data_IF_819301303306
#
_entry.id   IF_819301303306
#
_cell.length_a   1.000
_cell.length_b   1.000
_cell.length_c   1.000
_cell.angle_alpha   90.00
_cell.angle_beta   90.00
_cell.angle_gamma   90.00
#
_symmetry.space_group_name_H-M   'P 1'
#
loop_
_entity.id
_entity.type
_entity.pdbx_description
1 polymer ?
#
# COMPACT_ATOMS: atom_id res chain seq x y z
N UNK A 1 13.92 10.91 14.35
CA UNK A 1 13.60 10.31 12.81
C UNK A 1 14.54 9.28 12.29
N UNK A 2 14.14 7.71 12.43
CA UNK A 2 14.59 6.69 11.90
C UNK A 2 14.24 6.35 10.04
N UNK A 3 14.74 5.68 9.76
CA UNK A 3 14.60 5.15 8.24
C UNK A 3 14.81 3.63 8.21
N UNK A 4 13.44 2.87 7.32
CA UNK A 4 13.74 1.37 6.96
C UNK A 4 13.46 1.47 5.27
N UNK A 5 14.59 0.66 4.84
CA UNK A 5 13.83 0.36 3.54
C UNK A 5 13.85 -1.02 3.38
N UNK A 6 12.35 -0.75 2.77
CA UNK A 6 11.53 -1.84 2.35
C UNK A 6 11.76 -2.26 1.01
N UNK A 7 12.71 -2.90 0.62
CA UNK A 7 12.58 -3.45 -1.24
C UNK A 7 12.46 -4.83 -1.33
N UNK A 8 12.03 -5.04 -2.18
CA UNK A 8 11.96 -6.37 -3.49
C UNK A 8 13.41 -6.82 -3.65
N UNK A 9 13.76 -7.83 -2.75
CA UNK A 9 15.03 -8.34 -3.28
C UNK A 9 15.16 -8.17 -4.72
N UNK A 10 16.12 -8.05 -5.49
CA UNK A 10 16.78 -8.00 -6.96
C UNK A 10 16.36 -9.57 -7.37
N UNK A 11 15.42 -9.11 -8.84
CA UNK A 11 14.53 -10.38 -9.46
C UNK A 11 14.85 -9.96 -11.00
N UNK A 12 14.63 -10.95 -11.66
CA UNK A 12 14.32 -10.41 -13.05
C UNK A 12 12.79 -10.87 -13.04
N UNK A 13 12.18 -9.44 -13.66
CA UNK A 13 10.45 -9.50 -14.23
C UNK A 13 10.54 -10.43 -15.43
N UNK A 14 9.20 -11.34 -15.44
CA UNK A 14 9.00 -12.06 -16.34
C UNK A 14 8.24 -10.76 -17.64
N UNK A 15 8.57 -11.40 -19.15
CA UNK A 15 8.10 -10.47 -20.12
C UNK A 15 6.82 -10.96 -20.44
N UNK A 16 6.09 -10.15 -19.53
CA UNK A 16 4.52 -10.12 -19.56
C UNK A 16 4.24 -8.39 -19.52
N UNK A 17 2.97 -8.10 -20.43
CA UNK A 17 2.66 -6.20 -20.18
C UNK A 17 2.31 -5.61 -19.01
N UNK A 18 1.95 -6.52 -18.19
CA UNK A 18 1.41 -6.15 -16.49
C UNK A 18 1.67 -7.57 -16.03
N UNK A 19 2.95 -7.05 -14.80
CA UNK A 19 3.04 -7.87 -13.25
C UNK A 19 3.00 -7.05 -11.58
N UNK A 20 2.19 -8.21 -10.93
CA UNK A 20 2.07 -7.44 -10.07
C UNK A 20 3.48 -8.70 -8.97
N UNK A 21 4.24 -7.82 -8.68
CA UNK A 21 4.95 -8.83 -7.21
C UNK A 21 5.10 -8.62 -5.78
N UNK A 22 5.45 -9.25 -4.94
CA UNK A 22 4.79 -9.22 -3.64
C UNK A 22 5.88 -9.68 -2.89
N UNK A 23 6.42 -8.99 -1.52
CA UNK A 23 6.86 -9.38 -0.33
C UNK A 23 6.71 -9.23 0.65
N UNK A 24 7.04 -10.10 1.90
CA UNK A 24 6.61 -9.81 3.30
C UNK A 24 7.67 -9.04 3.88
N UNK A 25 7.87 -8.06 4.80
CA UNK A 25 8.28 -7.72 5.44
C UNK A 25 8.23 -7.61 7.36
N UNK A 26 9.01 -8.15 8.27
CA UNK A 26 8.35 -7.80 9.59
C UNK A 26 9.20 -6.35 9.80
N UNK A 27 7.73 -6.02 10.57
CA UNK A 27 7.83 -4.71 11.02
C UNK A 27 8.60 -4.63 12.60
N UNK A 28 9.12 -3.22 13.31
CA UNK A 28 9.78 -3.62 14.29
C UNK A 28 8.74 -4.03 15.49
N UNK A 29 9.01 -4.29 16.71
CA UNK A 29 8.55 -5.17 17.43
C UNK A 29 8.43 -4.70 19.24
N UNK A 30 10.22 -4.17 19.41
CA UNK A 30 10.53 -3.77 20.20
C UNK A 30 9.58 -2.65 21.19
N UNK A 31 9.19 -1.44 20.32
CA UNK A 31 8.30 -0.88 21.19
C UNK A 31 7.42 -0.21 19.81
N UNK A 32 6.14 0.50 20.28
CA UNK A 32 5.61 1.49 19.43
C UNK A 32 6.63 2.06 18.54
N UNK A 33 5.83 2.54 16.93
CA UNK A 33 6.77 3.71 16.16
C UNK A 33 5.42 4.05 15.55
N UNK A 34 5.54 5.69 14.97
CA UNK A 34 4.46 6.04 14.22
C UNK A 34 5.45 6.04 12.80
N UNK A 35 4.87 5.41 11.75
CA UNK A 35 5.43 5.77 9.75
C UNK A 35 4.63 7.44 9.99
N UNK A 36 5.49 8.19 9.79
CA UNK A 36 5.26 9.40 9.21
C UNK A 36 5.75 10.05 7.82
N UNK A 37 6.81 9.41 7.24
CA UNK A 37 6.67 9.66 6.14
C UNK A 37 6.99 8.75 4.80
N UNK A 38 6.90 8.36 3.48
CA UNK A 38 7.87 7.43 2.66
C UNK A 38 8.22 8.34 1.66
N UNK A 39 9.39 7.39 0.74
CA UNK A 39 9.85 8.04 -0.79
C UNK A 39 10.12 7.00 -1.35
N UNK A 40 9.93 6.57 -2.86
CA UNK A 40 10.53 5.66 -3.72
C UNK A 40 11.62 5.32 -3.45
N UNK A 41 12.29 4.10 -3.47
CA UNK A 41 13.78 3.64 -4.03
C UNK A 41 13.76 3.09 -5.35
N UNK A 42 13.01 4.06 -6.86
CA UNK A 42 13.51 3.70 -7.90
C UNK A 42 14.90 2.63 -8.30
N UNK A 43 14.95 1.14 -8.48
CA UNK A 43 16.19 0.90 -9.26
C UNK A 43 15.66 0.93 -11.21
N UNK A 44 14.28 0.15 -11.30
CA UNK A 44 14.06 0.23 -12.73
C UNK A 44 13.36 1.26 -13.32
N UNK A 45 13.58 2.06 -13.54
CA UNK A 45 12.30 3.22 -13.82
C UNK A 45 11.62 3.27 -15.09
N UNK A 46 12.09 2.09 -15.91
CA UNK A 46 10.86 2.22 -17.47
C UNK A 46 10.29 1.42 -17.06
N UNK A 47 10.08 0.11 -15.93
CA UNK A 47 8.33 -0.80 -15.86
C UNK A 47 7.95 -0.42 -14.47
N UNK A 48 8.56 0.27 -13.53
CA UNK A 48 7.87 0.23 -12.08
C UNK A 48 6.94 1.46 -11.85
N UNK A 49 5.68 1.15 -12.08
CA UNK A 49 4.65 1.95 -12.31
C UNK A 49 4.02 2.90 -11.16
N UNK A 50 3.50 1.22 -9.93
CA UNK A 50 3.33 2.20 -8.71
C UNK A 50 3.63 0.63 -7.39
N UNK A 51 3.86 1.36 -6.21
CA UNK A 51 4.04 0.61 -5.20
C UNK A 51 2.88 0.67 -3.95
N UNK A 52 2.29 -0.42 -3.68
CA UNK A 52 1.63 -0.06 -2.59
C UNK A 52 2.40 -1.23 -1.38
N UNK A 53 2.30 -0.65 -0.05
CA UNK A 53 2.77 -1.10 1.22
C UNK A 53 1.31 -1.61 2.39
N UNK A 54 1.22 -2.91 2.00
CA UNK A 54 -0.41 -3.19 2.75
C UNK A 54 0.36 -3.48 4.29
N UNK A 55 -0.50 -2.50 5.63
CA UNK A 55 -0.08 -3.70 6.84
C UNK A 55 -1.04 -4.43 7.14
N UNK A 56 -0.82 -4.87 7.58
CA UNK A 56 -1.13 -6.55 8.25
C UNK A 56 -1.68 -6.33 9.57
N UNK A 57 -3.07 -7.09 9.73
CA UNK A 57 -3.58 -7.87 10.76
C UNK A 57 -2.73 -9.01 11.67
N UNK A 58 -2.72 -9.39 12.23
CA UNK A 58 -2.63 -10.63 13.18
C UNK A 58 -2.99 -11.87 12.40
N UNK A 59 -3.97 -11.82 12.31
CA UNK A 59 -4.79 -13.16 12.00
C UNK A 59 -4.11 -13.62 10.20
N UNK A 60 -3.41 -12.33 9.66
CA UNK A 60 -2.73 -13.33 8.38
C UNK A 60 -0.97 -13.29 8.87
N UNK A 61 -1.16 -14.62 8.79
CA UNK A 61 0.10 -15.81 9.28
C UNK A 61 0.73 -15.62 7.92
N UNK A 62 0.81 -15.57 6.35
CA UNK A 62 1.43 -15.98 5.67
C UNK A 62 2.27 -15.17 5.18
N UNK A 63 3.47 -15.97 4.72
CA UNK A 63 4.81 -14.41 4.84
C UNK A 63 5.35 -15.20 3.40
N UNK A 64 5.58 -13.84 2.53
CA UNK A 64 6.36 -14.33 1.17
C UNK A 64 7.71 -13.64 1.02
N UNK A 65 8.47 -14.53 1.34
CA UNK A 65 9.98 -14.62 1.91
C UNK A 65 10.56 -13.92 0.55
N UNK A 66 10.30 -14.17 -0.54
CA UNK A 66 10.95 -13.74 -1.59
C UNK A 66 10.02 -12.95 -2.52
N UNK A 67 10.26 -12.29 -3.46
CA UNK A 67 9.56 -11.56 -4.65
C UNK A 67 8.69 -12.73 -5.32
N UNK A 68 7.30 -12.14 -5.25
CA UNK A 68 6.65 -13.86 -6.15
C UNK A 68 5.40 -13.03 -6.81
N UNK A 69 5.13 -13.39 -7.63
CA UNK A 69 3.98 -12.92 -8.29
C UNK A 69 2.78 -12.78 -7.26
N UNK A 70 1.89 -11.95 -7.15
CA UNK A 70 0.94 -11.89 -6.38
C UNK A 70 -0.02 -11.05 -7.08
N UNK A 71 -2.04 -11.46 -6.58
CA UNK A 71 -2.38 -10.87 -7.05
C UNK A 71 -3.01 -9.65 -5.87
N UNK A 72 -4.01 -9.57 -5.47
CA UNK A 72 -4.40 -8.61 -4.17
C UNK A 72 -3.78 -9.30 -2.92
N UNK A 73 -3.69 -8.23 -1.71
CA UNK A 73 -3.10 -8.76 -1.00
C UNK A 73 -4.09 -9.03 -0.39
N UNK A 74 -3.72 -10.18 0.86
CA UNK A 74 -4.70 -10.27 2.09
C UNK A 74 -5.15 -8.81 3.02
N UNK A 75 -3.99 -8.11 2.94
CA UNK A 75 -3.91 -6.87 3.79
C UNK A 75 -4.53 -6.17 3.32
N UNK A 76 -5.16 -5.41 3.76
CA UNK A 76 -6.05 -4.09 3.55
C UNK A 76 -6.02 -2.84 3.89
N UNK A 77 -4.99 -2.44 4.72
CA UNK A 77 -4.71 -1.09 5.15
C UNK A 77 -3.78 -0.92 4.41
N UNK A 78 -3.57 0.44 3.34
CA UNK A 78 -2.70 0.74 2.76
C UNK A 78 -1.60 1.67 3.92
N UNK A 79 -0.83 1.57 3.87
CA UNK A 79 0.39 2.31 5.26
C UNK A 79 1.33 3.04 4.27
N UNK A 80 1.57 3.44 2.71
CA UNK A 80 2.76 3.64 2.78
C UNK A 80 2.14 3.19 1.05
N UNK A 81 2.80 4.23 0.24
CA UNK A 81 2.69 3.63 -1.30
C UNK A 81 3.15 4.95 -2.29
N UNK A 82 3.39 4.50 -3.72
CA UNK A 82 3.66 5.63 -4.69
C UNK A 82 3.47 5.31 -6.17
N UNK A 83 3.41 6.31 -6.99
CA UNK A 83 2.85 6.22 -8.20
C UNK A 83 3.41 7.00 -9.06
N UNK A 84 4.01 7.14 -10.63
CA UNK A 84 4.71 7.88 -11.12
C UNK A 84 4.56 9.48 -11.39
N UNK A 85 5.10 10.00 -11.12
CA UNK A 85 5.19 11.62 -10.74
C UNK A 85 4.68 11.87 -9.18
N UNK A 86 4.83 10.84 -8.43
CA UNK A 86 4.61 11.38 -6.66
C UNK A 86 6.43 11.18 -6.40
N UNK A 87 6.43 12.24 -5.16
CA UNK A 87 7.79 12.24 -4.75
C UNK A 87 8.05 11.12 -3.37
N UNK A 88 6.95 10.66 -3.29
CA UNK A 88 6.80 10.50 -1.84
C UNK A 88 5.51 11.13 -0.90
N UNK A 89 5.44 10.82 0.30
CA UNK A 89 4.05 11.48 1.00
C UNK A 89 4.67 11.62 2.39
N UNK A 90 4.35 12.61 3.29
CA UNK A 90 4.80 13.19 4.41
C UNK A 90 4.10 13.74 5.21
N UNK A 91 3.40 12.99 6.26
CA UNK A 91 2.13 13.03 6.95
C UNK A 91 2.88 14.53 7.85
N UNK A 92 3.13 15.20 7.93
CA UNK A 92 3.71 16.79 8.62
C UNK A 92 4.22 16.26 10.39
N UNK A 93 4.22 14.95 10.66
CA UNK A 93 4.43 14.72 11.66
C UNK A 93 3.60 14.80 12.87
N UNK A 94 2.11 15.46 12.66
CA UNK A 94 0.97 15.29 13.47
C UNK A 94 0.23 14.15 13.13
N UNK A 95 0.29 13.47 12.26
CA UNK A 95 -0.47 11.67 11.78
C UNK A 95 1.03 10.82 11.62
N UNK A 96 -0.02 9.37 11.67
CA UNK A 96 1.19 8.30 11.19
C UNK A 96 0.31 7.18 11.53
N UNK A 97 0.88 6.00 10.55
CA UNK A 97 0.37 5.03 10.61
C UNK A 97 1.70 4.34 12.10
N UNK A 98 0.43 3.58 12.44
CA UNK A 98 1.21 3.25 14.00
C UNK A 98 1.91 1.54 13.70
N UNK A 99 2.92 1.59 13.87
CA UNK A 99 3.67 -0.05 13.86
C UNK A 99 4.03 -0.66 15.27
N UNK A 100 4.72 -1.82 15.63
CA UNK A 100 4.90 -2.04 16.62
C UNK A 100 4.03 -3.31 17.31
N UNK A 101 3.79 -3.73 18.94
CA UNK A 101 3.74 -4.22 19.27
C UNK A 101 1.74 -4.10 19.46
N UNK A 102 1.33 -2.86 19.10
CA UNK A 102 0.27 -2.19 19.28
C UNK A 102 -0.46 -1.60 17.63
N UNK A 103 0.57 -2.51 17.29
CA UNK A 103 0.09 -1.42 15.65
C UNK A 103 0.26 -3.03 14.62
N UNK A 104 0.41 -2.70 13.27
CA UNK A 104 1.15 -3.43 12.30
C UNK A 104 2.34 -3.76 12.71
N UNK A 105 2.46 -4.93 12.26
CA UNK A 105 3.80 -6.06 12.87
C UNK A 105 4.19 -6.30 11.54
N UNK A 106 3.63 -6.70 10.65
CA UNK A 106 3.61 -7.34 9.40
C UNK A 106 3.53 -6.10 8.20
N UNK A 107 4.15 -6.11 6.86
CA UNK A 107 3.42 -5.61 5.94
C UNK A 107 3.99 -6.44 4.87
N UNK A 108 3.65 -5.76 3.59
CA UNK A 108 3.30 -6.52 2.40
C UNK A 108 3.87 -5.14 1.59
N UNK A 109 4.87 -5.83 0.61
CA UNK A 109 5.54 -4.85 -0.53
C UNK A 109 4.49 -5.22 -1.58
N UNK A 110 3.66 -4.37 -2.26
CA UNK A 110 3.50 -4.73 -4.10
C UNK A 110 3.70 -3.73 -4.88
N UNK A 111 4.47 -3.96 -6.02
CA UNK A 111 4.84 -3.24 -6.81
C UNK A 111 4.47 -3.75 -8.04
N UNK A 112 3.27 -2.72 -8.66
CA UNK A 112 3.04 -3.06 -10.28
C UNK A 112 4.12 -2.57 -11.49
N UNK A 113 4.51 -3.41 -12.12
CA UNK A 113 5.09 -3.12 -13.25
C UNK A 113 4.67 -3.10 -14.61
N UNK A 114 4.73 -2.05 -14.90
CA UNK A 114 4.11 -2.02 -16.89
C UNK A 114 5.46 -1.92 -17.47
N UNK A 115 5.01 -3.21 -18.61
CA UNK A 115 6.29 -4.34 -19.23
C UNK A 115 5.97 -3.85 -20.59
N UNK A 116 5.60 -2.81 -21.29
CA UNK A 116 4.73 -3.32 -22.73
C UNK A 116 5.77 -3.35 -24.17
N UNK A 117 6.79 -3.67 -23.53
CA UNK A 117 7.80 -4.15 -24.65
C UNK A 117 8.63 -6.04 -24.39
N UNK A 118 7.25 -6.15 -23.31
CA UNK A 118 7.74 -7.77 -22.91
C UNK A 118 9.43 -8.00 -22.80
N UNK A 119 10.16 -7.26 -22.30
CA UNK A 119 11.70 -7.24 -21.98
C UNK A 119 11.72 -8.39 -20.94
N UNK A 120 12.48 -9.65 -21.45
CA UNK A 120 12.46 -10.78 -20.58
C UNK A 120 13.57 -10.57 -19.76
N UNK A 121 14.70 -9.50 -19.49
CA UNK A 121 15.65 -9.41 -19.11
C UNK A 121 15.98 -8.05 -18.02
N UNK A 122 15.11 -7.44 -17.79
CA UNK A 122 14.80 -6.43 -16.66
C UNK A 122 14.93 -7.21 -15.54
N UNK A 123 15.98 -6.34 -14.44
CA UNK A 123 15.82 -6.82 -13.33
C UNK A 123 15.44 -5.83 -12.59
N UNK A 124 14.72 -6.06 -11.29
CA UNK A 124 14.25 -4.72 -10.27
C UNK A 124 14.59 -4.94 -9.15
N UNK A 125 15.30 -4.24 -8.11
CA UNK A 125 14.94 -3.92 -6.86
C UNK A 125 14.45 -2.84 -6.22
N UNK A 126 13.49 -2.44 -6.45
CA UNK A 126 12.73 -0.77 -6.24
C UNK A 126 12.04 -1.06 -4.64
N UNK A 127 11.46 -0.10 -4.55
CA UNK A 127 10.81 -0.07 -2.83
C UNK A 127 10.57 1.17 -2.50
N UNK A 128 10.52 1.15 -1.06
CA UNK A 128 9.89 2.26 -0.24
C UNK A 128 11.17 2.37 0.62
N UNK A 129 11.28 3.61 0.88
CA UNK A 129 11.78 4.08 2.44
C UNK A 129 10.85 4.55 3.42
N UNK A 130 10.45 4.07 4.05
CA UNK A 130 9.96 4.61 5.31
C UNK A 130 10.58 5.09 6.49
N UNK A 131 9.91 6.61 7.09
CA UNK A 131 10.64 7.17 7.53
C UNK A 131 9.45 6.80 9.13
N UNK A 132 10.34 6.85 10.01
CA UNK A 132 9.29 6.38 11.42
C UNK A 132 10.43 6.99 12.71
N UNK A 133 9.51 7.39 13.63
CA UNK A 133 9.75 7.26 14.91
C UNK A 133 9.38 7.11 15.96
N UNK A 134 9.71 6.82 17.42
CA UNK A 134 8.96 6.15 18.66
C UNK A 134 7.31 7.00 18.40
N UNK A 135 6.65 6.18 19.01
CA UNK A 135 4.95 6.64 18.97
C UNK A 135 4.67 7.81 20.10
N UNK A 136 4.39 8.29 19.89
CA UNK A 136 3.81 9.86 20.67
C UNK A 136 2.62 10.32 21.01
N UNK A 137 2.17 10.61 22.23
CA UNK A 137 0.51 11.16 22.33
C UNK A 137 0.50 12.43 21.57
N UNK A 138 1.19 12.95 20.82
CA UNK A 138 1.22 14.10 20.28
C UNK A 138 1.01 13.73 18.66
N UNK A 139 1.17 12.58 18.56
CA UNK A 139 0.62 11.87 16.90
C UNK A 139 -0.21 10.97 17.04
N UNK A 140 -1.35 11.16 16.01
CA UNK A 140 -2.76 10.44 16.13
C UNK A 140 -2.19 9.41 15.18
N UNK A 141 -2.55 8.54 15.42
CA UNK A 141 -2.63 7.09 14.58
C UNK A 141 -3.70 7.23 13.35
N UNK A 142 -3.36 7.10 12.26
CA UNK A 142 -3.61 6.94 10.39
C UNK A 142 -3.95 5.76 10.59
N UNK A 143 -5.50 5.38 9.81
CA UNK A 143 -5.41 4.43 9.25
C UNK A 143 -6.23 4.67 7.66
N UNK A 144 -6.74 3.73 7.44
CA UNK A 144 -6.50 3.73 5.49
C UNK A 144 -8.08 2.75 5.44
N UNK A 145 -9.61 3.25 4.94
CA UNK A 145 -10.29 2.89 5.09
C UNK A 145 -10.71 2.77 3.17
N UNK A 146 -10.79 1.53 2.83
CA UNK A 146 -11.21 1.50 1.78
C UNK A 146 -13.35 1.54 1.57
N UNK A 147 -13.49 2.29 0.17
CA UNK A 147 -14.84 2.48 0.58
C UNK A 147 -15.19 2.55 -1.26
N UNK A 148 -15.96 1.75 -1.17
CA UNK A 148 -16.78 1.81 -2.71
C UNK A 148 -17.08 0.27 -3.16
N UNK A 149 -17.27 0.13 -4.07
CA UNK A 149 -18.16 -1.27 -4.65
C UNK A 149 -16.39 -2.32 -4.86
N UNK A 150 -16.38 -3.60 -4.35
CA UNK A 150 -15.25 -4.37 -4.98
C UNK A 150 -15.94 -5.18 -6.42
N UNK A 151 -17.27 -4.90 -7.10
CA UNK A 151 -17.81 -5.92 -7.53
C UNK A 151 -18.21 -5.20 -8.46
N UNK A 152 -17.74 -4.45 -9.18
CA UNK A 152 -18.54 -3.75 -10.50
C UNK A 152 -19.16 -4.51 -11.66
N UNK A 153 -20.54 -4.58 -11.55
CA UNK A 153 -21.31 -5.95 -12.88
C UNK A 153 -21.50 -4.78 -14.01
N UNK A 154 -20.78 -4.17 -15.23
CA UNK A 154 -20.87 -3.33 -16.40
C UNK A 154 -21.60 -4.21 -17.49
N UNK A 155 -22.76 -3.35 -17.86
CA UNK A 155 -23.15 -3.42 -19.05
C UNK A 155 -22.45 -3.56 -20.40
N UNK A 156 -22.27 -4.37 -21.53
CA UNK A 156 -21.58 -3.71 -22.48
C UNK A 156 -22.20 -2.90 -23.38
N UNK A 157 -21.48 -2.14 -23.96
CA UNK A 157 -21.82 -1.03 -25.35
C UNK A 157 -22.52 0.20 -24.86
N UNK A 158 -22.20 0.53 -23.65
CA UNK A 158 -22.86 1.47 -22.41
C UNK A 158 -22.10 2.51 -22.56
N UNK A 159 -21.92 3.89 -22.80
CA UNK A 159 -21.43 4.97 -22.93
C UNK A 159 -20.78 5.65 -21.84
N UNK A 160 -21.99 5.16 -20.73
CA UNK A 160 -21.77 5.91 -19.12
C UNK A 160 -22.67 4.64 -18.30
N UNK A 161 -21.79 4.31 -17.23
CA UNK A 161 -22.46 3.38 -16.17
C UNK A 161 -21.95 3.95 -14.91
N UNK A 162 -23.80 3.85 -14.04
CA UNK A 162 -23.14 4.83 -12.86
C UNK A 162 -23.61 3.10 -11.63
N UNK A 163 -22.11 3.72 -10.37
CA UNK A 163 -21.80 2.40 -9.33
C UNK A 163 -21.99 3.37 -8.34
N UNK A 164 -22.60 3.30 -7.44
CA UNK A 164 -22.61 4.21 -6.25
C UNK A 164 -22.59 3.16 -4.96
N UNK A 165 -21.80 3.50 -4.25
CA UNK A 165 -21.21 2.56 -2.83
C UNK A 165 -21.23 3.80 -1.97
N UNK A 166 -21.78 3.59 -0.58
CA UNK A 166 -22.04 4.00 0.18
C UNK A 166 -21.99 3.27 1.54
N UNK A 167 -21.31 3.71 2.27
CA UNK A 167 -21.06 3.39 3.70
C UNK A 167 -22.28 4.08 4.70
N UNK A 168 -23.35 3.71 4.97
CA UNK A 168 -24.47 3.80 5.48
C UNK A 168 -24.22 4.83 7.21
N UNK A 169 -24.97 5.10 8.06
CA UNK A 169 -25.23 5.59 9.16
C UNK A 169 -24.69 4.28 10.22
N UNK A 170 -24.82 3.28 10.24
CA UNK A 170 -24.87 1.64 10.49
C UNK A 170 -23.52 1.34 10.13
N UNK A 171 -22.61 1.46 9.20
CA UNK A 171 -21.78 1.17 8.84
C UNK A 171 -20.90 2.50 9.51
N UNK A 172 -20.79 3.68 9.73
CA UNK A 172 -19.60 4.23 9.83
C UNK A 172 -20.24 4.26 11.46
N UNK A 173 -21.05 4.26 12.55
CA UNK A 173 -21.16 3.98 13.50
C UNK A 173 -20.82 2.83 14.30
N UNK A 174 -20.34 1.50 13.38
CA UNK A 174 -19.82 0.36 13.60
C UNK A 174 -18.40 0.56 13.55
N UNK A 175 -17.77 1.37 12.57
CA UNK A 175 -16.30 1.73 12.24
C UNK A 175 -15.74 2.30 13.13
N UNK A 176 -16.53 3.91 13.70
CA UNK A 176 -15.83 5.15 14.32
C UNK A 176 -16.44 4.42 15.42
N UNK A 177 -15.80 4.59 16.65
CA UNK A 177 -16.27 4.99 18.02
C UNK A 177 -15.62 6.28 18.75
N UNK A 178 -15.03 6.60 17.63
CA UNK A 178 -14.58 8.18 17.80
C UNK A 178 -14.43 9.10 16.60
N UNK A 179 -14.33 10.42 17.20
CA UNK A 179 -14.46 11.29 16.32
C UNK A 179 -12.86 10.81 14.46
N UNK A 180 -13.70 11.09 13.34
CA UNK A 180 -12.33 10.67 12.35
C UNK A 180 -12.08 11.92 11.73
N UNK A 181 -11.36 12.40 11.12
CA UNK A 181 -10.65 13.12 10.20
C UNK A 181 -10.04 12.66 8.98
N UNK A 182 -10.75 13.55 8.48
CA UNK A 182 -9.68 13.13 6.71
C UNK A 182 -9.18 13.85 6.28
N UNK A 183 -7.62 12.84 6.10
CA UNK A 183 -6.72 13.52 6.17
C UNK A 183 -6.31 13.24 4.13
N UNK A 184 -6.44 12.48 3.57
CA UNK A 184 -5.74 12.54 2.38
C UNK A 184 -7.39 11.01 1.55
N UNK A 185 -7.74 11.41 0.18
CA UNK A 185 -8.52 10.46 -0.71
C UNK A 185 -7.76 10.17 -1.53
N UNK A 186 -7.79 8.41 -1.98
CA UNK A 186 -7.49 8.13 -3.61
C UNK A 186 -8.30 7.56 -4.25
N UNK A 187 -8.39 7.57 -5.34
CA UNK A 187 -9.48 6.91 -6.25
C UNK A 187 -8.64 6.31 -7.05
N UNK A 188 -9.24 4.64 -7.09
CA UNK A 188 -8.47 3.32 -7.78
C UNK A 188 -10.17 3.28 -8.77
N UNK A 189 -9.40 3.05 -9.91
CA UNK A 189 -10.39 1.92 -10.88
C UNK A 189 -9.47 1.58 -12.07
N UNK A 190 -9.89 0.47 -12.97
CA UNK A 190 -9.48 -0.07 -13.75
C UNK A 190 -9.92 0.56 -15.14
N UNK A 191 -8.89 0.27 -16.14
CA UNK A 191 -9.43 0.56 -17.33
C UNK A 191 -10.74 -0.45 -17.79
N UNK A 192 -11.62 -0.17 -18.54
CA UNK A 192 -13.09 -0.99 -18.59
C UNK A 192 -13.20 -1.05 -20.07
#
# INVERSE_FOLDING_TARGET
>A
IETVDVKLTKHTLPAADTTYMCMSFNLPKDQDYHIVADEPLIDNAYVVHHMMLYGCDDSITDFIASPTECEMSKCTSIIGGWSVGETGECYDGTVGFRIGPNGFKKAILEIHYDNPKLVSTYQDSSGLRLYYQPASDTVKDMFTMLTGQTMLVLPPGQSRIEKVGTCTSSCTSTLFKEKVYLNSATNHMHLI
#
